data_IF_043700994948
#
_entry.id   IF_043700994948
#
_cell.length_a   1.000
_cell.length_b   1.000
_cell.length_c   1.000
_cell.angle_alpha   90.00
_cell.angle_beta   90.00
_cell.angle_gamma   90.00
#
_symmetry.space_group_name_H-M   'P 1'
#
loop_
_entity.id
_entity.type
_entity.pdbx_description
1 polymer ?
#
# COMPACT_ATOMS: atom_id res chain seq x y z
N UNK A 1 -18.20 -24.60 65.49
CA UNK A 1 -17.58 -25.17 64.63
C UNK A 1 -17.03 -23.67 63.92
N UNK A 2 -15.86 -23.35 64.25
CA UNK A 2 -15.57 -21.85 63.25
C UNK A 2 -14.67 -22.19 61.98
N UNK A 3 -14.85 -22.51 60.96
CA UNK A 3 -14.68 -22.32 59.85
C UNK A 3 -12.83 -21.56 59.62
N UNK A 4 -12.28 -21.66 59.84
CA UNK A 4 -11.22 -21.29 59.61
C UNK A 4 -11.15 -20.90 57.90
N UNK A 5 -11.41 -19.66 57.45
CA UNK A 5 -11.59 -19.46 56.43
C UNK A 5 -10.11 -18.82 56.09
N UNK A 6 -9.31 -19.64 55.58
CA UNK A 6 -8.12 -19.65 54.52
C UNK A 6 -8.24 -18.62 53.86
N UNK A 7 -8.00 -17.20 53.77
CA UNK A 7 -7.97 -16.56 53.14
C UNK A 7 -6.56 -16.72 52.28
N UNK A 8 -6.37 -17.82 51.17
CA UNK A 8 -5.30 -17.69 50.54
C UNK A 8 -5.15 -16.60 49.07
N UNK A 9 -4.28 -15.97 49.56
CA UNK A 9 -3.99 -14.64 48.38
C UNK A 9 -2.92 -15.18 47.67
N UNK A 10 -3.44 -15.27 46.50
CA UNK A 10 -2.47 -15.96 45.40
C UNK A 10 -1.97 -15.06 44.40
N UNK A 11 -1.21 -14.64 43.91
CA UNK A 11 -0.65 -13.50 42.94
C UNK A 11 -0.37 -13.82 41.32
N UNK A 12 -1.02 -12.98 40.96
CA UNK A 12 -1.12 -13.20 39.41
C UNK A 12 -0.28 -12.01 38.90
N UNK A 13 -0.56 -12.86 36.75
CA UNK A 13 0.61 -11.90 36.52
C UNK A 13 -0.28 -11.16 35.42
N UNK A 14 -1.01 -9.93 35.08
CA UNK A 14 -1.37 -9.34 33.88
C UNK A 14 -0.59 -9.07 33.05
N UNK A 15 -0.84 -9.77 31.77
CA UNK A 15 -0.07 -9.24 30.57
C UNK A 15 -0.44 -8.02 30.36
N UNK A 16 0.07 -7.01 29.93
CA UNK A 16 -0.97 -5.66 29.20
C UNK A 16 -0.26 -5.05 28.09
N UNK A 17 -0.51 -4.18 27.82
CA UNK A 17 -0.03 -3.17 26.71
C UNK A 17 0.85 -2.46 27.34
N UNK A 18 0.87 -2.21 28.12
CA UNK A 18 1.70 -1.01 29.18
C UNK A 18 2.93 -1.84 29.75
N UNK A 19 2.66 -3.02 30.11
CA UNK A 19 3.95 -4.10 30.54
C UNK A 19 3.35 -5.31 31.24
N UNK A 20 3.61 -5.50 32.02
CA UNK A 20 3.37 -6.42 33.32
C UNK A 20 2.96 -6.32 34.34
N UNK A 21 1.81 -6.36 34.90
CA UNK A 21 1.55 -5.86 36.07
C UNK A 21 1.16 -7.58 37.12
N UNK A 22 1.92 -7.04 38.30
CA UNK A 22 1.39 -8.16 39.40
C UNK A 22 0.37 -7.64 40.58
N UNK A 23 -0.75 -8.72 40.43
CA UNK A 23 -2.16 -8.44 41.28
C UNK A 23 -2.04 -9.58 42.46
N UNK A 24 -2.43 -9.08 43.64
CA UNK A 24 -2.54 -10.11 44.62
C UNK A 24 -3.98 -10.35 44.65
N UNK A 25 -4.74 -11.61 44.45
CA UNK A 25 -6.10 -11.87 44.29
C UNK A 25 -6.57 -13.21 45.04
N UNK A 26 -7.69 -13.09 45.54
CA UNK A 26 -8.27 -14.38 46.01
C UNK A 26 -8.68 -15.70 45.15
N UNK A 27 -8.94 -16.82 45.64
CA UNK A 27 -9.35 -17.70 44.31
C UNK A 27 -10.98 -17.72 44.62
N UNK A 28 -11.89 -16.46 45.28
CA UNK A 28 -12.97 -16.80 44.83
C UNK A 28 -13.51 -15.37 44.66
N UNK A 29 -12.98 -14.14 44.30
CA UNK A 29 -12.77 -13.04 43.73
C UNK A 29 -13.58 -13.14 42.71
N UNK A 30 -14.16 -12.29 42.28
CA UNK A 30 -15.04 -12.40 40.80
C UNK A 30 -14.32 -11.87 39.83
N UNK A 31 -14.80 -12.38 38.63
CA UNK A 31 -14.28 -11.58 37.62
C UNK A 31 -14.33 -10.37 37.27
N UNK A 32 -15.43 -9.48 37.63
CA UNK A 32 -15.69 -8.44 37.61
C UNK A 32 -14.75 -7.30 38.63
N UNK A 33 -14.22 -7.90 39.69
CA UNK A 33 -13.85 -7.41 40.80
C UNK A 33 -11.69 -7.30 40.21
N UNK A 34 -11.76 -8.06 39.22
CA UNK A 34 -10.23 -8.27 38.36
C UNK A 34 -10.29 -7.24 37.44
N UNK A 35 -11.36 -6.83 36.70
CA UNK A 35 -11.83 -6.13 35.83
C UNK A 35 -11.66 -4.80 35.86
N UNK A 36 -11.97 -4.30 37.36
CA UNK A 36 -11.66 -2.85 37.87
C UNK A 36 -10.87 -2.37 38.80
N UNK A 37 -10.12 -3.16 39.13
CA UNK A 37 -8.57 -3.59 39.87
C UNK A 37 -7.90 -2.82 38.42
N UNK A 38 -8.33 -3.92 37.26
CA UNK A 38 -7.31 -3.33 35.95
C UNK A 38 -7.63 -2.16 35.25
N UNK A 39 -8.77 -1.82 35.61
CA UNK A 39 -8.99 -0.70 34.95
C UNK A 39 -8.35 0.85 35.41
N UNK A 40 -8.07 0.68 37.03
CA UNK A 40 -7.24 1.48 37.56
C UNK A 40 -6.20 1.50 37.87
N UNK A 41 -5.52 0.57 37.40
CA UNK A 41 -4.17 0.11 36.89
C UNK A 41 -3.76 0.82 35.45
N UNK A 42 -4.47 0.14 34.31
CA UNK A 42 -4.46 0.79 32.90
C UNK A 42 -5.30 1.60 32.39
N UNK A 43 -6.02 2.06 32.78
CA UNK A 43 -7.34 3.17 32.53
C UNK A 43 -7.87 3.05 31.44
N UNK A 44 -8.13 1.08 31.08
CA UNK A 44 -9.06 0.84 29.87
C UNK A 44 -10.44 0.66 30.33
N UNK A 45 -11.43 1.04 30.12
CA UNK A 45 -12.80 1.14 30.57
C UNK A 45 -13.11 -0.82 30.49
N UNK A 46 -13.89 -1.28 31.78
CA UNK A 46 -14.06 -2.44 32.07
C UNK A 46 -14.52 -2.97 30.63
N UNK A 47 -15.56 -2.39 29.57
CA UNK A 47 -16.56 -3.22 28.74
C UNK A 47 -15.28 -3.15 27.36
N UNK A 48 -13.87 -2.37 27.74
CA UNK A 48 -13.00 -2.47 26.04
C UNK A 48 -11.81 -3.84 26.79
N UNK A 49 -12.18 -4.12 28.02
CA UNK A 49 -11.10 -5.11 27.86
C UNK A 49 -11.75 -6.75 27.93
N UNK A 50 -10.79 -7.35 27.64
CA UNK A 50 -10.82 -8.66 27.59
C UNK A 50 -9.56 -9.77 27.86
N UNK A 51 -10.07 -10.21 28.84
CA UNK A 51 -9.40 -11.35 29.69
C UNK A 51 -9.23 -12.20 29.62
N UNK A 52 -8.50 -13.41 28.92
CA UNK A 52 -7.64 -14.93 28.75
C UNK A 52 -7.08 -15.28 29.46
N UNK A 53 -7.69 -16.25 29.77
CA UNK A 53 -6.19 -17.28 30.83
C UNK A 53 -6.32 -18.67 29.53
N UNK A 54 -4.64 -18.98 28.98
CA UNK A 54 -4.56 -19.70 28.04
C UNK A 54 -5.34 -19.76 26.85
N UNK A 55 -6.64 -20.33 26.63
CA UNK A 55 -7.25 -20.55 25.50
C UNK A 55 -8.88 -20.11 25.83
N UNK A 56 -9.22 -19.91 27.39
CA UNK A 56 -10.53 -19.64 28.18
C UNK A 56 -10.50 -18.20 28.05
N UNK A 57 -11.44 -17.46 27.75
CA UNK A 57 -11.80 -15.92 27.95
C UNK A 57 -12.61 -16.08 29.28
N UNK A 58 -12.37 -15.10 30.08
CA UNK A 58 -13.20 -14.89 31.71
C UNK A 58 -13.93 -14.10 31.32
N UNK A 59 -15.36 -14.60 31.34
CA UNK A 59 -16.85 -14.23 31.45
C UNK A 59 -16.82 -13.70 32.52
N UNK A 60 -18.09 -12.24 33.09
CA UNK A 60 -18.55 -11.88 34.15
C UNK A 60 -19.12 -12.78 34.70
N UNK A 61 -19.73 -12.99 36.21
CA UNK A 61 -20.13 -13.69 37.40
C UNK A 61 -19.95 -15.09 37.56
N UNK A 62 -18.85 -15.49 37.19
CA UNK A 62 -17.70 -16.51 37.62
C UNK A 62 -16.70 -16.18 38.43
N UNK A 63 -16.19 -17.13 39.56
CA UNK A 63 -15.22 -16.69 39.72
C UNK A 63 -13.57 -17.58 39.41
N UNK A 64 -12.11 -17.21 39.71
CA UNK A 64 -11.13 -17.02 38.92
C UNK A 64 -10.87 -18.60 39.32
N UNK A 65 -10.86 -19.07 40.65
CA UNK A 65 -11.30 -20.94 40.64
C UNK A 65 -11.98 -21.50 39.52
N UNK A 66 -13.04 -21.00 38.97
CA UNK A 66 -13.44 -22.08 37.78
C UNK A 66 -12.89 -21.78 37.09
N UNK A 67 -11.96 -21.35 36.35
CA UNK A 67 -11.35 -20.88 35.18
C UNK A 67 -9.84 -21.45 35.15
N UNK A 68 -9.42 -22.22 36.36
CA UNK A 68 -7.93 -22.61 36.48
C UNK A 68 -7.52 -21.54 36.71
N UNK A 69 -7.37 -20.15 37.32
CA UNK A 69 -6.18 -19.34 37.65
C UNK A 69 -5.45 -19.82 39.21
N UNK A 70 -4.31 -20.37 38.90
CA UNK A 70 -3.25 -20.88 40.03
C UNK A 70 -2.80 -19.60 40.45
N UNK A 71 -1.50 -19.90 41.38
CA UNK A 71 -0.29 -18.89 41.65
C UNK A 71 0.46 -18.38 40.90
N UNK A 72 0.28 -17.81 40.58
CA UNK A 72 1.74 -17.33 39.43
C UNK A 72 1.10 -17.86 38.01
N UNK A 73 -0.53 -17.72 37.82
CA UNK A 73 -1.01 -17.71 36.32
C UNK A 73 -0.57 -16.47 35.60
N UNK A 74 -0.80 -16.60 34.18
CA UNK A 74 -0.84 -15.34 33.20
C UNK A 74 -2.03 -14.94 32.96
N UNK A 75 -2.83 -13.90 33.10
CA UNK A 75 -3.54 -12.93 32.29
C UNK A 75 -3.34 -12.24 31.30
N UNK A 76 -4.37 -12.62 30.32
CA UNK A 76 -3.58 -11.92 29.03
C UNK A 76 -4.75 -10.61 29.07
N UNK A 77 -4.53 -9.60 28.99
CA UNK A 77 -5.01 -8.78 28.56
C UNK A 77 -5.44 -8.04 27.47
N UNK A 78 -6.39 -8.45 26.42
CA UNK A 78 -6.45 -7.64 25.02
C UNK A 78 -7.74 -6.53 25.37
N UNK A 79 -7.64 -5.59 24.06
CA UNK A 79 -9.14 -4.84 23.79
C UNK A 79 -9.46 -5.14 22.78
N UNK A 80 -10.77 -4.98 23.05
CA UNK A 80 -11.87 -5.41 21.92
C UNK A 80 -11.97 -3.86 20.80
N UNK A 81 -10.53 -3.79 20.34
CA UNK A 81 -10.92 -2.58 19.58
C UNK A 81 -11.73 -2.87 18.35
N UNK A 82 -12.81 -1.89 18.12
CA UNK A 82 -13.51 -1.66 17.07
C UNK A 82 -12.88 -1.21 15.40
N UNK A 83 -12.06 -2.36 15.12
CA UNK A 83 -11.26 -2.18 14.02
C UNK A 83 -12.39 -1.74 12.63
N UNK A 84 -11.63 -0.10 13.24
CA UNK A 84 -13.06 0.47 12.17
C UNK A 84 -12.18 1.05 10.95
N UNK A 85 -11.59 -0.12 10.01
CA UNK A 85 -10.61 0.28 9.12
C UNK A 85 -11.68 0.56 7.85
N UNK A 86 -12.55 1.61 7.30
CA UNK A 86 -13.32 2.06 6.35
C UNK A 86 -12.65 1.05 5.23
N UNK A 87 -13.25 0.48 4.43
CA UNK A 87 -13.07 -0.89 3.07
C UNK A 87 -13.72 0.94 2.60
N UNK A 88 -12.34 1.07 1.45
CA UNK A 88 -12.43 2.01 0.36
C UNK A 88 -13.14 1.25 -0.48
N UNK A 89 -15.13 1.26 -0.75
CA UNK A 89 -15.17 0.47 -1.91
C UNK A 89 -14.44 0.43 -3.42
N UNK A 90 -14.50 -0.33 -3.78
CA UNK A 90 -13.60 -1.07 -5.51
C UNK A 90 -14.13 -0.28 -6.11
N UNK A 91 -13.60 0.89 -6.66
CA UNK A 91 -14.02 1.77 -7.73
C UNK A 91 -14.47 0.72 -8.73
N UNK A 92 -15.77 0.44 -9.34
CA UNK A 92 -16.28 -0.54 -10.48
C UNK A 92 -15.63 0.64 -11.90
N UNK A 93 -15.04 0.21 -12.54
CA UNK A 93 -14.96 1.11 -14.14
C UNK A 93 -15.54 0.68 -14.74
N UNK A 94 -16.46 1.62 -15.18
CA UNK A 94 -17.45 1.20 -16.58
C UNK A 94 -16.64 1.08 -18.02
N UNK A 95 -15.32 1.93 -17.97
CA UNK A 95 -15.19 1.82 -19.24
C UNK A 95 -13.66 1.60 -19.23
N UNK A 96 -13.13 0.65 -20.38
CA UNK A 96 -12.16 -0.14 -20.34
C UNK A 96 -10.72 0.67 -19.88
N UNK A 97 -9.56 0.28 -19.77
CA UNK A 97 -8.45 0.90 -19.71
C UNK A 97 -7.96 1.82 -20.64
N UNK A 98 -7.69 3.07 -21.10
CA UNK A 98 -6.54 3.79 -21.87
C UNK A 98 -5.63 3.36 -22.40
N UNK A 99 -5.32 2.29 -23.43
CA UNK A 99 -4.11 1.75 -23.87
C UNK A 99 -2.82 2.70 -24.25
N UNK A 100 -1.92 3.29 -23.36
CA UNK A 100 -0.93 4.14 -23.77
C UNK A 100 0.00 3.83 -25.49
N UNK A 101 -0.19 4.83 -26.22
CA UNK A 101 1.02 4.87 -26.86
C UNK A 101 2.13 4.04 -26.55
N UNK A 102 2.94 3.59 -27.72
CA UNK A 102 4.31 3.10 -27.73
C UNK A 102 4.70 3.21 -29.04
N UNK A 103 5.96 4.29 -28.87
CA UNK A 103 6.71 4.36 -29.78
C UNK A 103 7.13 3.63 -30.68
N UNK A 104 7.03 3.62 -32.09
CA UNK A 104 7.24 2.69 -32.96
C UNK A 104 9.23 3.14 -33.47
N UNK A 105 9.49 1.93 -33.71
CA UNK A 105 11.17 1.68 -33.63
C UNK A 105 11.06 0.75 -35.14
N UNK A 106 11.74 1.99 -35.78
CA UNK A 106 12.32 1.65 -37.03
C UNK A 106 13.55 1.14 -36.76
N UNK A 107 14.05 0.17 -37.45
CA UNK A 107 15.54 -0.16 -37.45
C UNK A 107 16.04 0.78 -38.72
N UNK A 108 17.39 1.66 -38.60
CA UNK A 108 18.08 1.76 -39.61
C UNK A 108 17.20 3.06 -40.84
N UNK A 109 16.21 3.60 -39.95
CA UNK A 109 15.61 5.02 -40.65
C UNK A 109 15.74 6.05 -41.72
N UNK A 110 17.46 5.64 -41.11
CA UNK A 110 18.04 7.29 -42.18
C UNK A 110 18.27 6.89 -43.07
N UNK A 111 18.79 5.37 -43.53
CA UNK A 111 18.76 5.00 -44.75
C UNK A 111 17.94 5.50 -45.81
N UNK A 112 16.48 5.54 -45.64
CA UNK A 112 15.48 5.30 -46.28
C UNK A 112 15.20 6.86 -46.82
N UNK A 113 16.51 7.89 -46.54
CA UNK A 113 16.71 9.40 -46.80
C UNK A 113 17.66 9.15 -48.11
N UNK A 114 18.65 8.13 -48.12
CA UNK A 114 18.65 8.44 -49.30
C UNK A 114 18.79 7.04 -50.09
N UNK A 115 19.48 7.39 -51.53
CA UNK A 115 19.14 6.38 -52.52
C UNK A 115 20.54 6.39 -53.33
N UNK A 116 21.57 5.24 -53.27
CA UNK A 116 22.17 4.77 -53.87
C UNK A 116 22.02 3.78 -55.49
N UNK A 117 22.34 4.66 -56.82
CA UNK A 117 22.79 4.34 -57.54
C UNK A 117 23.88 3.24 -57.64
N UNK A 118 23.64 1.80 -57.86
CA UNK A 118 24.29 1.02 -57.52
C UNK A 118 25.37 0.70 -58.88
N UNK A 119 25.56 1.73 -60.14
CA UNK A 119 26.33 1.20 -61.26
C UNK A 119 27.08 3.07 -61.23
N UNK A 120 26.94 3.75 -60.33
CA UNK A 120 27.36 5.46 -60.53
C UNK A 120 28.19 5.44 -59.00
N UNK A 121 28.34 4.90 -57.92
CA UNK A 121 28.32 5.10 -56.33
C UNK A 121 27.49 6.44 -56.12
N UNK A 122 26.82 6.97 -56.78
CA UNK A 122 26.53 8.65 -56.21
C UNK A 122 25.31 8.38 -55.31
N UNK A 123 25.36 9.27 -54.36
CA UNK A 123 24.16 9.53 -53.30
C UNK A 123 23.37 10.83 -53.89
N UNK A 124 21.93 10.08 -53.73
CA UNK A 124 21.18 11.39 -53.68
C UNK A 124 20.10 11.33 -52.55
N UNK A 125 19.79 12.76 -52.57
CA UNK A 125 19.15 12.51 -51.18
C UNK A 125 17.66 12.83 -51.46
N UNK A 126 16.75 12.10 -50.93
CA UNK A 126 15.50 12.26 -51.28
C UNK A 126 14.18 13.02 -50.30
N UNK A 127 14.75 13.37 -49.05
CA UNK A 127 14.19 14.56 -48.85
C UNK A 127 14.85 15.74 -48.21
N UNK A 128 13.83 16.80 -48.46
CA UNK A 128 14.44 18.18 -48.32
C UNK A 128 15.37 18.37 -46.68
N UNK A 129 15.96 19.43 -47.42
CA UNK A 129 16.80 19.89 -45.49
C UNK A 129 16.03 20.91 -44.64
N UNK A 130 15.81 21.30 -43.63
CA UNK A 130 15.74 22.19 -42.85
C UNK A 130 16.49 23.56 -43.56
N UNK A 131 15.76 25.32 -43.78
CA UNK A 131 16.30 26.03 -44.35
C UNK A 131 16.57 27.57 -42.81
N UNK A 132 16.10 26.82 -41.80
CA UNK A 132 15.87 27.48 -40.38
C UNK A 132 17.47 27.45 -39.89
N UNK A 133 17.84 28.49 -39.46
CA UNK A 133 19.30 28.86 -38.58
C UNK A 133 19.06 27.94 -37.69
N UNK A 134 18.51 27.69 -37.21
CA UNK A 134 18.57 26.57 -35.98
C UNK A 134 18.73 24.95 -36.16
N UNK A 135 18.55 24.84 -37.70
CA UNK A 135 18.49 23.56 -38.13
C UNK A 135 19.62 23.66 -39.06
N UNK A 136 20.99 22.88 -38.50
CA UNK A 136 22.15 22.76 -39.16
C UNK A 136 21.63 21.91 -40.35
N UNK A 137 23.05 21.35 -41.09
CA UNK A 137 22.84 20.11 -42.46
C UNK A 137 22.90 18.91 -41.33
N UNK A 138 22.16 18.03 -42.13
CA UNK A 138 21.01 16.80 -41.70
C UNK A 138 20.12 16.71 -41.39
N UNK A 139 19.44 18.01 -40.83
CA UNK A 139 17.88 17.95 -40.24
C UNK A 139 16.68 18.54 -41.73
N UNK A 140 16.60 16.45 -41.72
CA UNK A 140 15.50 16.49 -42.61
C UNK A 140 14.10 16.62 -42.56
N UNK A 141 13.54 17.15 -43.55
CA UNK A 141 11.95 17.05 -43.07
C UNK A 141 11.31 16.34 -43.40
N UNK A 142 9.97 16.11 -42.32
CA UNK A 142 9.28 14.82 -43.00
C UNK A 142 8.80 15.03 -44.14
N UNK A 143 8.52 14.03 -44.95
CA UNK A 143 7.06 14.20 -46.22
C UNK A 143 5.81 13.82 -45.56
N UNK A 144 4.91 14.85 -45.17
CA UNK A 144 3.30 14.18 -45.20
C UNK A 144 2.65 14.31 -46.69
N UNK A 145 1.31 13.83 -45.82
CA UNK A 145 0.64 13.65 -47.52
C UNK A 145 0.34 15.03 -48.24
N UNK A 146 0.19 16.38 -47.52
CA UNK A 146 -0.20 17.11 -47.74
C UNK A 146 1.18 18.64 -47.43
N UNK A 147 2.04 18.24 -46.34
CA UNK A 147 3.27 19.10 -45.97
C UNK A 147 4.41 18.65 -45.53
N UNK A 148 5.26 19.22 -45.55
CA UNK A 148 6.71 19.35 -45.10
C UNK A 148 6.91 19.64 -44.03
N UNK A 149 7.25 19.00 -42.95
CA UNK A 149 7.54 19.34 -41.75
C UNK A 149 8.87 19.06 -40.83
N UNK A 150 9.61 20.12 -40.85
CA UNK A 150 10.64 20.22 -39.81
C UNK A 150 10.37 19.73 -38.25
N UNK A 151 10.94 18.26 -37.39
CA UNK A 151 10.11 17.74 -36.56
C UNK A 151 11.32 18.84 -35.36
N UNK A 152 12.27 19.23 -35.42
CA UNK A 152 13.31 20.09 -34.69
C UNK A 152 13.03 21.64 -34.53
N UNK A 153 12.18 22.87 -35.60
CA UNK A 153 12.09 24.13 -35.23
C UNK A 153 10.49 23.81 -35.77
N UNK A 154 10.10 22.83 -35.90
CA UNK A 154 8.19 22.93 -36.13
C UNK A 154 8.06 23.75 -36.98
N UNK A 155 8.86 23.55 -38.27
CA UNK A 155 8.65 25.09 -39.72
C UNK A 155 8.23 23.65 -40.67
N UNK A 156 6.71 24.42 -41.49
CA UNK A 156 5.92 23.64 -41.92
C UNK A 156 5.27 24.46 -43.44
N UNK A 157 6.47 23.50 -44.74
CA UNK A 157 5.69 23.98 -46.07
C UNK A 157 4.06 23.10 -45.95
N UNK A 158 3.36 24.66 -46.66
CA UNK A 158 2.17 23.87 -47.51
C UNK A 158 2.07 24.14 -48.76
N UNK A 159 1.65 22.75 -49.40
CA UNK A 159 2.21 22.24 -50.87
C UNK A 159 2.42 21.45 -51.32
N UNK A 160 1.85 20.71 -52.49
CA UNK A 160 2.23 19.81 -53.03
C UNK A 160 3.91 19.68 -53.56
N UNK A 161 4.68 18.48 -53.64
CA UNK A 161 5.67 18.18 -53.76
C UNK A 161 6.04 19.29 -55.27
N UNK A 162 6.60 20.35 -55.37
CA UNK A 162 6.96 21.25 -56.26
C UNK A 162 8.43 21.28 -55.67
N UNK A 163 9.28 20.81 -56.01
CA UNK A 163 10.64 19.91 -56.18
C UNK A 163 10.98 18.69 -57.17
N UNK A 164 10.45 19.04 -58.79
CA UNK A 164 11.14 18.48 -59.83
C UNK A 164 11.81 19.84 -59.88
#
# INVERSE_FOLDING_TARGET
FFFFQYSFTMQIFVKALSGTHTLEVESNECVEQLRQRIQELEGIPCEDQRLSVATSTLVDGRSLSEFGVEDLSVVELSLTLEGGRKKKKKKTYTKPKKIKHKHKKEKLAVLKYYKVDPRTHKIERLKRECTHPDCGPGVFMANHFDRQYCGKCHLTYMGINKDQ
#
